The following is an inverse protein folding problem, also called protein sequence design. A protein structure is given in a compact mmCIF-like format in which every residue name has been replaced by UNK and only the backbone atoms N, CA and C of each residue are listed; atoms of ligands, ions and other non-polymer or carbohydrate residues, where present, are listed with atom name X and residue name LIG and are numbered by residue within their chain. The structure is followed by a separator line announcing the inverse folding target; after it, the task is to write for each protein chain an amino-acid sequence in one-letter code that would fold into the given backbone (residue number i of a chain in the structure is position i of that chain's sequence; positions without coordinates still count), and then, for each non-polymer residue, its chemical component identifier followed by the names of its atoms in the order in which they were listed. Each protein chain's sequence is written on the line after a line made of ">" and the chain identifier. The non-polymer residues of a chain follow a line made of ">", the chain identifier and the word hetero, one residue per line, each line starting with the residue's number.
data_IF_345010398049
#
_entry.id   IF_345010398049
#
_cell.length_a   1.000
_cell.length_b   1.000
_cell.length_c   1.000
_cell.angle_alpha   90.00
_cell.angle_beta   90.00
_cell.angle_gamma   90.00
#
_symmetry.space_group_name_H-M   'P 1'
#
loop_
_entity.id
_entity.type
_entity.pdbx_description
1 polymer ?
#
# COMPACT_ATOMS: atom_id res chain seq x y z
N UNK A 1 9.91 -21.22 19.55
CA UNK A 1 8.40 -21.06 19.95
C UNK A 1 8.15 -20.36 18.28
N UNK A 2 7.90 -21.27 17.46
CA UNK A 2 7.58 -21.05 15.77
C UNK A 2 6.49 -19.97 15.97
N UNK A 3 6.24 -19.14 15.55
CA UNK A 3 5.45 -17.91 15.22
C UNK A 3 4.33 -17.92 13.78
N UNK A 4 3.24 -17.83 13.89
CA UNK A 4 2.31 -18.07 12.60
C UNK A 4 3.13 -16.66 11.70
N UNK A 5 3.24 -16.95 10.66
CA UNK A 5 3.57 -16.49 9.79
C UNK A 5 2.86 -15.00 9.66
N UNK A 6 4.38 -14.02 10.16
CA UNK A 6 3.86 -12.09 10.20
C UNK A 6 3.79 -11.86 8.90
N UNK A 7 3.03 -10.85 8.93
CA UNK A 7 3.09 -10.07 7.71
C UNK A 7 4.35 -8.99 7.74
N UNK A 8 5.63 -9.21 6.97
CA UNK A 8 6.48 -8.32 7.05
C UNK A 8 6.49 -6.86 6.92
N UNK A 9 4.63 -6.46 6.14
CA UNK A 9 4.46 -4.93 5.58
C UNK A 9 4.73 -4.77 3.82
N UNK A 10 5.18 -5.48 3.46
CA UNK A 10 5.33 -5.82 2.00
C UNK A 10 4.08 -5.36 1.37
N UNK A 11 3.61 -4.88 0.49
CA UNK A 11 2.61 -4.54 -0.46
C UNK A 11 1.81 -5.87 -1.34
N UNK A 12 0.83 -6.38 -1.26
CA UNK A 12 0.17 -6.66 -1.88
C UNK A 12 1.01 -6.66 -3.73
N UNK A 13 0.71 -8.12 -4.52
CA UNK A 13 1.54 -8.14 -6.00
C UNK A 13 2.84 -6.84 -6.07
N UNK A 14 3.71 -7.25 -4.85
CA UNK A 14 4.94 -6.21 -5.29
C UNK A 14 5.94 -6.73 -6.35
N UNK A 15 6.39 -7.94 -5.89
CA UNK A 15 6.97 -9.02 -6.26
C UNK A 15 6.49 -9.60 -8.06
N UNK A 16 7.75 -9.39 -8.57
CA UNK A 16 7.75 -10.13 -9.88
C UNK A 16 8.38 -11.48 -10.05
N UNK A 17 9.23 -12.36 -8.92
CA UNK A 17 9.78 -13.07 -8.31
C UNK A 17 9.82 -13.31 -7.05
N UNK A 18 9.82 -14.73 -6.80
CA UNK A 18 9.73 -14.95 -4.91
C UNK A 18 10.83 -16.08 -5.21
N UNK A 19 11.68 -16.21 -4.29
CA UNK A 19 13.01 -17.53 -4.22
C UNK A 19 12.43 -18.18 -2.67
N UNK A 20 12.00 -19.07 -2.81
CA UNK A 20 11.91 -20.06 -1.13
C UNK A 20 13.01 -21.09 -1.66
N UNK A 21 14.05 -21.10 -0.99
CA UNK A 21 14.83 -22.26 -0.71
C UNK A 21 14.79 -23.13 0.28
N UNK A 22 14.49 -24.58 0.55
CA UNK A 22 14.38 -24.97 1.77
C UNK A 22 13.82 -24.66 2.79
N UNK A 23 12.87 -23.56 3.11
CA UNK A 23 12.23 -22.95 4.20
C UNK A 23 10.93 -23.43 4.59
N UNK A 24 9.52 -23.94 3.27
CA UNK A 24 8.11 -23.74 3.16
C UNK A 24 7.71 -25.15 3.90
N UNK A 25 8.61 -26.26 4.01
CA UNK A 25 8.27 -27.57 4.35
C UNK A 25 8.40 -26.89 6.19
N UNK A 26 9.24 -25.64 6.98
CA UNK A 26 9.20 -25.74 8.07
C UNK A 26 8.25 -25.04 8.78
N UNK A 27 6.73 -24.52 7.50
CA UNK A 27 5.79 -23.80 7.97
C UNK A 27 4.94 -24.86 8.82
N UNK A 28 3.97 -24.22 8.95
CA UNK A 28 3.02 -25.39 10.39
C UNK A 28 2.06 -25.52 9.17
N UNK A 29 1.51 -24.69 8.41
CA UNK A 29 0.79 -24.96 7.41
C UNK A 29 0.92 -24.61 5.75
N UNK A 30 1.43 -25.22 4.93
CA UNK A 30 1.98 -24.87 3.58
C UNK A 30 0.76 -24.12 2.75
N UNK A 31 -0.43 -24.88 2.96
CA UNK A 31 -1.40 -24.61 1.90
C UNK A 31 -1.73 -22.91 2.57
N UNK A 32 -1.71 -22.49 3.49
CA UNK A 32 -1.74 -21.30 4.01
C UNK A 32 -0.53 -19.84 3.40
N UNK A 33 0.76 -21.04 3.64
CA UNK A 33 1.96 -20.29 3.48
C UNK A 33 1.94 -19.82 1.61
N UNK A 34 1.51 -21.14 1.27
CA UNK A 34 1.28 -20.72 -0.35
C UNK A 34 0.17 -19.39 -1.06
N UNK A 35 -0.61 -19.89 -0.01
CA UNK A 35 -1.63 -18.50 0.11
C UNK A 35 -0.92 -17.01 0.57
N UNK A 36 -0.32 -16.80 1.16
CA UNK A 36 0.48 -15.29 1.11
C UNK A 36 1.59 -15.30 1.03
N UNK A 37 1.87 -16.16 0.20
CA UNK A 37 3.24 -16.02 -1.25
C UNK A 37 2.53 -15.47 -2.42
N UNK A 38 1.49 -15.94 -2.84
CA UNK A 38 1.07 -15.83 -3.79
C UNK A 38 0.38 -14.69 -4.31
N UNK A 39 -0.51 -13.81 -3.21
CA UNK A 39 -0.27 -12.41 -2.71
C UNK A 39 1.04 -11.28 -2.39
N UNK A 40 2.01 -12.14 -2.09
CA UNK A 40 3.05 -11.16 -2.56
C UNK A 40 3.16 -10.34 -4.41
N UNK A 41 3.23 -12.07 -5.16
CA UNK A 41 3.43 -11.80 -6.30
C UNK A 41 2.48 -10.87 -7.37
N UNK A 42 3.19 -10.07 -7.90
CA UNK A 42 2.33 -9.64 -9.08
C UNK A 42 1.94 -10.45 -10.03
N UNK A 43 0.47 -10.37 -10.57
CA UNK A 43 -0.34 -10.88 -11.90
C UNK A 43 0.91 -11.62 -12.90
N UNK A 44 0.89 -12.96 -12.94
CA UNK A 44 2.20 -14.01 -13.93
C UNK A 44 3.26 -13.82 -13.11
N UNK A 45 3.64 -13.17 -11.96
CA UNK A 45 5.13 -13.47 -11.47
C UNK A 45 5.43 -15.24 -11.35
N UNK A 46 6.75 -15.04 -10.84
CA UNK A 46 6.99 -16.65 -10.63
C UNK A 46 7.29 -16.87 -9.15
N UNK A 47 7.31 -17.91 -8.91
CA UNK A 47 7.70 -18.46 -7.46
C UNK A 47 8.35 -19.97 -7.87
N UNK A 48 9.91 -19.09 -7.56
CA UNK A 48 10.88 -20.50 -7.59
C UNK A 48 10.89 -21.27 -5.94
N UNK A 49 10.64 -22.33 -6.03
CA UNK A 49 11.16 -23.22 -4.72
C UNK A 49 12.15 -24.03 -5.37
N UNK A 50 12.66 -24.65 -3.58
CA UNK A 50 13.92 -25.37 -3.74
C UNK A 50 13.52 -26.33 -2.49
N UNK A 51 13.20 -27.90 -2.67
CA UNK A 51 12.30 -28.65 -1.44
C UNK A 51 13.13 -29.73 -1.14
N UNK A 52 12.99 -30.44 -0.11
CA UNK A 52 13.47 -32.30 -0.51
C UNK A 52 12.20 -32.54 -0.85
N UNK A 53 12.03 -33.61 -1.73
CA UNK A 53 11.12 -34.41 -1.74
C UNK A 53 10.89 -35.89 -1.91
N UNK A 54 12.07 -36.48 -1.50
CA UNK A 54 12.62 -38.00 -1.27
C UNK A 54 12.84 -37.91 0.15
N UNK A 55 12.27 -39.24 0.17
CA UNK A 55 12.49 -39.67 1.96
C UNK A 55 13.77 -40.64 2.38
N UNK A 56 14.65 -39.98 3.40
CA UNK A 56 15.42 -40.80 3.38
C UNK A 56 15.65 -40.67 5.00
N UNK A 57 15.45 -42.72 5.33
CA UNK A 57 15.30 -42.99 7.02
C UNK A 57 16.07 -42.32 7.88
N UNK A 58 18.11 -41.87 7.22
CA UNK A 58 18.67 -41.49 8.08
C UNK A 58 18.69 -39.73 8.78
N UNK A 59 18.04 -39.49 7.32
CA UNK A 59 17.67 -37.69 7.28
C UNK A 59 16.40 -37.49 7.80
N UNK A 60 15.41 -37.92 7.43
CA UNK A 60 14.37 -38.09 7.91
C UNK A 60 13.70 -38.37 9.97
N UNK A 61 14.71 -38.85 10.32
CA UNK A 61 15.02 -39.04 11.97
C UNK A 61 15.28 -37.69 12.44
N UNK A 62 16.58 -36.92 11.54
CA UNK A 62 17.14 -35.73 11.69
C UNK A 62 15.89 -34.39 11.77
N UNK A 63 15.01 -34.36 10.86
CA UNK A 63 14.36 -33.67 10.84
C UNK A 63 13.40 -33.72 11.40
N UNK A 64 12.41 -34.84 11.64
CA UNK A 64 11.36 -35.24 12.54
C UNK A 64 12.51 -34.74 14.02
N UNK A 65 13.29 -34.59 14.53
CA UNK A 65 13.94 -34.52 15.64
C UNK A 65 13.99 -33.01 15.46
N UNK A 66 14.28 -32.09 14.26
CA UNK A 66 14.20 -30.63 14.85
C UNK A 66 13.42 -30.12 14.86
N UNK A 67 12.11 -30.41 13.95
CA UNK A 67 11.58 -29.84 13.44
C UNK A 67 9.44 -30.68 14.29
N UNK A 68 9.65 -31.91 14.74
CA UNK A 68 8.69 -32.71 15.34
C UNK A 68 7.99 -32.99 14.36
N UNK A 69 7.65 -34.35 14.48
CA UNK A 69 6.32 -35.64 13.61
C UNK A 69 5.12 -34.72 13.65
N UNK A 70 4.45 -34.22 14.74
CA UNK A 70 3.19 -33.92 15.11
C UNK A 70 2.88 -32.60 15.16
N UNK A 71 3.51 -31.91 14.70
CA UNK A 71 3.29 -29.99 14.61
C UNK A 71 2.49 -29.53 13.73
N UNK A 72 2.20 -30.04 11.84
CA UNK A 72 1.93 -29.82 11.09
C UNK A 72 0.15 -30.07 11.53
N UNK A 73 -0.38 -28.54 11.28
CA UNK A 73 -2.29 -28.34 10.69
C UNK A 73 -2.35 -28.62 9.42
N UNK A 74 -2.02 -29.34 8.87
CA UNK A 74 -2.22 -29.46 7.35
C UNK A 74 -1.91 -31.23 6.83
N UNK A 75 -2.09 -31.17 5.56
CA UNK A 75 -1.99 -32.79 4.74
C UNK A 75 -0.67 -33.42 5.00
N UNK A 76 -0.27 -33.08 6.04
CA UNK A 76 1.16 -34.12 5.84
C UNK A 76 1.23 -34.96 7.08
N UNK A 77 0.48 -36.21 7.10
CA UNK A 77 -0.51 -37.41 7.51
C UNK A 77 0.55 -38.18 8.45
N UNK A 78 1.85 -38.26 8.33
CA UNK A 78 3.09 -39.13 9.19
C UNK A 78 4.37 -38.43 8.49
N UNK A 79 4.51 -37.28 8.14
CA UNK A 79 6.01 -36.91 7.32
C UNK A 79 6.17 -35.45 7.35
N UNK A 80 7.44 -34.50 7.56
CA UNK A 80 7.56 -33.51 7.54
C UNK A 80 7.27 -32.97 6.45
N UNK A 81 7.97 -33.73 5.53
CA UNK A 81 8.43 -33.15 4.39
C UNK A 81 7.32 -33.92 3.45
N UNK A 82 6.97 -33.02 2.16
CA UNK A 82 6.31 -33.30 0.92
C UNK A 82 6.85 -34.10 -0.20
N UNK A 83 6.43 -34.99 -0.86
CA UNK A 83 6.55 -35.82 -1.75
C UNK A 83 6.12 -34.57 -3.06
N UNK A 84 6.81 -35.10 -4.18
CA UNK A 84 6.89 -34.16 -5.13
C UNK A 84 5.24 -33.67 -5.70
N UNK A 85 4.55 -35.14 -5.65
CA UNK A 85 3.17 -35.23 -6.27
C UNK A 85 2.54 -34.53 -5.34
N UNK A 86 2.74 -34.49 -3.80
CA UNK A 86 2.00 -33.69 -2.93
C UNK A 86 2.74 -32.04 -3.10
N UNK A 87 3.50 -31.60 -3.45
CA UNK A 87 4.13 -30.22 -3.59
C UNK A 87 3.01 -29.52 -4.84
N UNK A 88 3.01 -30.26 -5.73
CA UNK A 88 2.60 -30.14 -7.28
C UNK A 88 0.91 -29.77 -7.14
N UNK A 89 0.52 -30.53 -6.29
CA UNK A 89 -0.86 -30.67 -5.47
C UNK A 89 -0.97 -29.41 -4.96
N UNK A 90 -0.54 -29.41 -3.68
CA UNK A 90 -0.54 -28.07 -3.08
C UNK A 90 -0.02 -26.55 -3.92
N UNK A 91 1.05 -26.38 -4.64
CA UNK A 91 1.01 -25.42 -5.27
C UNK A 91 -0.62 -25.29 -6.42
N UNK A 92 -0.95 -26.29 -6.81
CA UNK A 92 -2.04 -26.05 -7.76
C UNK A 92 -3.45 -25.45 -6.67
N UNK A 93 -3.59 -26.28 -6.17
CA UNK A 93 -4.56 -25.86 -4.55
C UNK A 93 -4.21 -24.47 -4.45
N UNK A 94 -3.09 -23.89 -4.37
CA UNK A 94 -3.40 -22.86 -3.39
C UNK A 94 -3.34 -21.33 -4.94
N UNK A 95 -3.91 -22.30 -6.17
CA UNK A 95 -3.66 -21.33 -7.08
C UNK A 95 -2.28 -20.73 -8.20
N UNK A 96 -1.37 -21.49 -7.72
CA UNK A 96 -0.55 -21.78 -8.98
C UNK A 96 -0.78 -22.47 -9.84
N UNK A 97 -0.21 -22.28 -11.17
CA UNK A 97 -0.09 -22.62 -12.56
C UNK A 97 0.89 -22.89 -13.31
N UNK A 98 1.44 -23.43 -14.31
CA UNK A 98 2.86 -23.74 -14.91
C UNK A 98 3.86 -24.62 -14.10
N UNK A 99 3.26 -25.39 -12.98
CA UNK A 99 4.64 -26.37 -12.63
C UNK A 99 5.64 -27.20 -13.18
N UNK A 100 6.53 -26.36 -13.46
CA UNK A 100 7.57 -27.40 -14.31
C UNK A 100 8.70 -27.48 -12.86
N UNK A 101 9.21 -28.95 -12.89
CA UNK A 101 10.05 -29.17 -11.89
C UNK A 101 11.01 -29.72 -12.60
N UNK A 102 12.66 -29.33 -11.89
CA UNK A 102 13.49 -29.70 -12.12
C UNK A 102 14.53 -30.59 -11.22
N UNK A 103 15.01 -31.22 -11.83
CA UNK A 103 16.43 -32.21 -10.84
C UNK A 103 17.44 -31.74 -10.89
N UNK A 104 18.06 -30.76 -9.97
CA UNK A 104 19.20 -30.34 -10.46
C UNK A 104 20.38 -31.44 -10.58
N UNK A 105 21.21 -31.21 -11.96
CA UNK A 105 22.22 -31.69 -12.08
C UNK A 105 23.40 -32.61 -11.10
N UNK A 106 23.41 -31.84 -10.46
CA UNK A 106 24.48 -31.94 -9.08
C UNK A 106 24.19 -33.82 -8.22
N UNK A 107 25.00 -34.54 -8.19
CA UNK A 107 24.97 -36.24 -8.09
C UNK A 107 25.31 -35.77 -6.12
N UNK A 108 25.10 -34.59 -5.29
CA UNK A 108 25.03 -34.97 -3.86
C UNK A 108 23.48 -34.05 -4.30
N UNK A 109 23.25 -33.15 -4.66
CA UNK A 109 21.74 -32.88 -4.83
C UNK A 109 20.57 -34.02 -5.04
N UNK A 110 21.26 -35.07 -6.09
CA UNK A 110 20.68 -35.87 -6.32
C UNK A 110 20.37 -36.98 -5.17
N UNK A 111 21.43 -37.05 -4.52
CA UNK A 111 21.88 -38.05 -3.41
C UNK A 111 20.82 -37.30 -2.30
N UNK A 112 20.46 -36.01 -1.61
CA UNK A 112 19.79 -35.25 -1.12
C UNK A 112 18.52 -35.33 -1.25
N UNK A 113 17.48 -35.57 -2.93
CA UNK A 113 16.55 -35.62 -3.23
C UNK A 113 16.15 -34.38 -3.28
N UNK A 114 16.72 -33.33 -3.63
CA UNK A 114 15.74 -32.41 -3.92
C UNK A 114 15.31 -31.75 -5.65
N UNK A 115 14.17 -31.08 -5.55
CA UNK A 115 13.75 -30.76 -6.51
C UNK A 115 13.74 -29.19 -6.49
N UNK A 116 13.48 -28.31 -7.48
CA UNK A 116 13.29 -27.57 -8.24
C UNK A 116 12.62 -26.81 -8.85
N UNK A 117 11.06 -26.51 -8.26
CA UNK A 117 9.86 -25.98 -8.71
C UNK A 117 9.68 -24.59 -8.95
N UNK A 118 9.68 -24.62 -10.47
CA UNK A 118 9.18 -23.09 -11.28
C UNK A 118 7.72 -23.07 -11.36
N UNK A 119 6.85 -22.45 -10.41
CA UNK A 119 5.79 -21.97 -10.97
C UNK A 119 5.23 -20.40 -11.34
N UNK A 120 3.91 -20.59 -11.47
CA UNK A 120 3.53 -19.04 -12.08
C UNK A 120 2.05 -19.10 -11.05
N UNK A 121 2.68 -17.70 -10.53
CA UNK A 121 1.47 -16.57 -9.79
C UNK A 121 0.06 -16.27 -11.02
N UNK A 122 -0.64 -15.83 -10.10
CA UNK A 122 -2.35 -15.94 -10.78
C UNK A 122 -2.25 -14.87 -12.05
N UNK A 123 -2.29 -14.83 -13.32
CA UNK A 123 -2.73 -14.02 -14.48
C UNK A 123 -3.59 -12.88 -13.97
N UNK A 124 -4.45 -12.83 -13.57
CA UNK A 124 -5.12 -11.07 -13.17
C UNK A 124 -5.56 -12.23 -11.36
N UNK A 125 -5.46 -10.66 -10.47
CA UNK A 125 -5.51 -10.49 -9.38
C UNK A 125 -6.92 -9.53 -8.78
N UNK A 126 -7.65 -9.90 -7.88
CA UNK A 126 -9.04 -8.92 -7.73
C UNK A 126 -8.34 -8.13 -7.05
N UNK A 127 -7.99 -6.87 -7.31
CA UNK A 127 -7.53 -6.11 -6.30
C UNK A 127 -8.85 -5.48 -5.80
N UNK A 128 -9.07 -5.09 -4.21
CA UNK A 128 -9.95 -3.56 -3.71
C UNK A 128 -9.88 -2.49 -4.13
N UNK A 129 -10.34 -1.31 -5.08
CA UNK A 129 -10.19 -0.28 -4.88
C UNK A 129 -11.24 0.50 -4.06
N UNK A 130 -11.00 1.04 -3.32
CA UNK A 130 -11.85 1.86 -2.31
C UNK A 130 -12.73 3.18 -3.17
N UNK A 131 -11.91 4.01 -4.05
CA UNK A 131 -12.35 4.99 -5.04
C UNK A 131 -13.81 4.06 -5.85
N UNK A 132 -13.69 3.25 -6.18
CA UNK A 132 -14.48 2.36 -7.32
C UNK A 132 -16.25 2.48 -6.21
N UNK A 133 -15.89 1.80 -5.16
CA UNK A 133 -16.74 1.99 -4.35
C UNK A 133 -17.88 3.29 -3.97
N UNK A 134 -16.58 3.89 -3.47
CA UNK A 134 -17.00 5.45 -3.39
C UNK A 134 -17.83 6.31 -4.29
N UNK A 135 -16.82 6.23 -5.24
CA UNK A 135 -17.97 6.40 -6.67
C UNK A 135 -19.78 5.84 -6.88
N UNK A 136 -19.54 4.49 -7.04
CA UNK A 136 -20.90 3.78 -7.28
C UNK A 136 -21.34 4.64 -5.58
N UNK A 137 -21.29 4.76 -4.52
CA UNK A 137 -22.08 4.87 -3.03
C UNK A 137 -22.57 6.13 -3.68
N UNK A 138 -21.20 7.19 -3.85
CA UNK A 138 -22.18 8.49 -4.74
C UNK A 138 -23.31 8.76 -5.43
N UNK A 139 -23.36 8.23 -6.29
CA UNK A 139 -24.94 7.54 -6.96
C UNK A 139 -25.86 7.34 -6.47
N UNK A 140 -26.08 6.55 -5.34
CA UNK A 140 -27.06 6.48 -4.48
C UNK A 140 -27.19 6.83 -3.47
N UNK A 141 -26.70 7.34 -2.51
CA UNK A 141 -26.60 7.88 -1.47
C UNK A 141 -26.42 9.35 -1.33
N UNK A 142 -26.95 10.35 -0.68
CA UNK A 142 -26.82 11.81 0.07
C UNK A 142 -25.55 11.69 0.32
N UNK A 143 -24.89 13.20 0.24
CA UNK A 143 -23.41 13.17 0.63
C UNK A 143 -23.03 12.42 2.67
N UNK A 144 -24.05 13.00 3.56
CA UNK A 144 -24.32 12.93 4.84
C UNK A 144 -24.72 11.29 5.47
N UNK A 145 -24.94 10.44 3.96
CA UNK A 145 -25.02 8.85 4.05
C UNK A 145 -23.39 7.91 3.29
N UNK A 146 -22.46 8.88 3.00
CA UNK A 146 -21.33 8.25 2.39
C UNK A 146 -20.14 8.30 3.41
N UNK A 147 -19.87 6.80 3.62
CA UNK A 147 -18.67 6.54 4.80
C UNK A 147 -17.14 7.61 3.90
N UNK A 148 -16.59 8.16 4.88
CA UNK A 148 -15.38 8.89 4.75
C UNK A 148 -14.20 8.06 4.86
N UNK A 149 -14.18 6.72 5.26
CA UNK A 149 -12.85 6.32 4.38
C UNK A 149 -13.59 4.33 4.02
N UNK A 150 -13.04 4.09 3.49
CA UNK A 150 -13.21 2.35 3.29
C UNK A 150 -12.13 1.47 3.94
N UNK A 151 -12.16 0.82 4.19
CA UNK A 151 -10.79 0.60 5.02
C UNK A 151 -10.67 -1.09 4.64
N UNK A 152 -9.91 -1.71 4.23
CA UNK A 152 -9.75 -3.56 3.88
C UNK A 152 -9.31 -3.83 5.06
N UNK A 153 -9.63 -4.74 5.64
CA UNK A 153 -9.55 -5.70 6.91
C UNK A 153 -9.16 -7.22 6.19
N UNK A 154 -7.90 -8.14 6.52
CA UNK A 154 -7.84 -8.85 5.97
C UNK A 154 -8.85 -9.89 6.88
N UNK A 155 -8.53 -10.03 8.21
CA UNK A 155 -9.71 -10.69 9.14
C UNK A 155 -10.19 -10.06 9.80
N UNK A 156 -11.51 -10.28 10.21
CA UNK A 156 -12.18 -9.64 11.15
C UNK A 156 -11.65 -10.12 12.56
N UNK A 157 -11.39 -9.09 13.50
CA UNK A 157 -11.00 -9.36 14.64
C UNK A 157 -11.71 -10.22 15.85
N UNK A 158 -11.84 -11.09 16.34
CA UNK A 158 -12.96 -11.66 17.03
C UNK A 158 -12.32 -11.87 18.58
N UNK A 159 -13.11 -11.87 19.25
CA UNK A 159 -13.35 -12.21 21.16
C UNK A 159 -13.05 -13.88 20.76
N UNK A 160 -12.73 -14.27 22.03
CA UNK A 160 -12.65 -15.40 22.04
C UNK A 160 -13.68 -16.20 22.06
N UNK A 161 -15.04 -15.64 22.34
CA UNK A 161 -16.19 -16.34 22.23
C UNK A 161 -16.45 -16.45 20.55
N UNK A 162 -15.80 -16.11 19.68
CA UNK A 162 -15.91 -15.86 18.20
C UNK A 162 -16.93 -14.60 18.29
N UNK A 163 -17.30 -13.84 18.88
CA UNK A 163 -18.20 -12.52 18.64
C UNK A 163 -16.86 -11.48 17.73
N UNK A 164 -17.44 -10.24 17.09
CA UNK A 164 -16.46 -9.33 16.61
C UNK A 164 -15.92 -8.44 18.29
N UNK A 165 -14.94 -8.39 18.07
CA UNK A 165 -13.69 -7.47 19.06
C UNK A 165 -14.36 -5.97 18.63
N UNK A 166 -14.90 -5.04 18.64
CA UNK A 166 -14.98 -3.87 18.34
C UNK A 166 -14.20 -2.76 18.75
N UNK A 167 -13.02 -3.19 19.92
CA UNK A 167 -12.17 -2.51 20.43
C UNK A 167 -10.80 -2.89 19.29
N UNK A 168 -10.35 -4.14 19.31
CA UNK A 168 -9.82 -3.93 17.55
C UNK A 168 -10.30 -3.83 16.96
N UNK A 169 -11.08 -3.97 16.33
CA UNK A 169 -11.39 -3.57 14.85
C UNK A 169 -11.51 -1.94 14.81
N UNK A 170 -11.87 -1.10 15.76
CA UNK A 170 -11.62 0.20 15.89
C UNK A 170 -10.51 0.71 15.14
N UNK A 171 -9.21 -0.02 16.61
CA UNK A 171 -8.14 0.64 16.50
C UNK A 171 -7.07 -0.07 15.46
N UNK A 172 -7.68 -0.82 14.57
CA UNK A 172 -6.70 -1.48 13.38
C UNK A 172 -7.95 -0.33 11.80
N UNK A 173 -8.97 -0.24 12.31
CA UNK A 173 -9.58 1.26 11.51
C UNK A 173 -8.58 2.59 11.86
N UNK A 174 -8.61 2.73 12.99
CA UNK A 174 -8.07 3.94 12.75
C UNK A 174 -6.49 4.15 12.38
N UNK A 175 -5.70 2.97 12.92
CA UNK A 175 -4.17 2.90 12.50
C UNK A 175 -4.44 2.97 10.88
N UNK A 176 -4.67 2.10 10.04
CA UNK A 176 -5.10 2.05 8.29
C UNK A 176 -5.41 3.46 8.06
N UNK A 177 -6.90 3.86 8.67
CA UNK A 177 -6.96 5.30 8.06
C UNK A 177 -6.31 6.18 7.99
N UNK A 178 -5.93 6.49 8.88
CA UNK A 178 -4.26 7.21 8.67
C UNK A 178 -3.35 6.98 7.63
N UNK A 179 -2.88 5.87 7.33
CA UNK A 179 -1.92 5.75 6.38
C UNK A 179 -2.08 5.70 5.42
N UNK A 180 -1.12 6.54 4.55
CA UNK A 180 -1.04 6.85 3.47
C UNK A 180 -1.87 5.77 2.50
N UNK A 181 -2.47 5.93 1.35
CA UNK A 181 -3.47 5.11 0.50
C UNK A 181 -2.02 4.95 -0.28
N UNK A 182 -1.06 4.00 -0.29
CA UNK A 182 -0.04 3.68 -1.81
C UNK A 182 1.35 4.69 -2.14
N UNK A 183 2.07 4.08 -2.01
CA UNK A 183 3.25 4.91 -2.32
C UNK A 183 3.01 5.15 -3.74
N UNK A 184 2.56 4.72 -4.56
CA UNK A 184 2.55 5.09 -6.13
C UNK A 184 1.25 6.08 -6.13
N UNK A 185 0.62 6.93 -5.19
CA UNK A 185 -0.39 8.48 -5.36
C UNK A 185 0.63 9.68 -4.80
N UNK A 186 1.93 9.23 -4.62
CA UNK A 186 2.14 10.28 -4.08
C UNK A 186 2.49 11.19 -4.82
N UNK A 187 2.28 12.79 -5.24
CA UNK A 187 2.67 13.82 -5.87
C UNK A 187 3.54 14.95 -4.72
N UNK A 188 4.35 14.88 -5.21
CA UNK A 188 4.85 16.39 -3.75
C UNK A 188 4.44 17.26 -4.29
N UNK A 189 4.62 18.46 -3.11
CA UNK A 189 4.28 20.07 -3.62
C UNK A 189 5.23 20.03 -5.30
N UNK A 190 4.78 21.33 -6.03
CA UNK A 190 5.13 21.61 -7.02
C UNK A 190 5.57 22.86 -7.04
N UNK A 191 5.06 23.52 -6.60
CA UNK A 191 5.05 24.69 -6.21
C UNK A 191 5.38 26.05 -4.44
N UNK A 192 5.65 26.71 -4.49
CA UNK A 192 5.95 27.55 -2.84
C UNK A 192 4.06 27.67 -2.19
N UNK A 193 2.96 27.97 -3.01
CA UNK A 193 1.82 27.81 -2.59
C UNK A 193 1.73 26.34 -1.86
N UNK A 194 1.22 25.40 -3.09
CA UNK A 194 1.21 24.14 -2.76
C UNK A 194 2.06 23.24 -1.17
N UNK A 195 3.47 24.07 -1.47
CA UNK A 195 4.25 23.33 0.07
C UNK A 195 3.92 24.00 1.35
N UNK A 196 3.53 25.17 1.12
CA UNK A 196 3.12 25.89 2.25
C UNK A 196 1.99 25.47 2.84
N UNK A 197 1.02 24.70 2.01
CA UNK A 197 -0.62 24.45 1.93
C UNK A 197 -0.41 23.54 2.93
N UNK A 198 0.72 22.21 2.21
CA UNK A 198 0.86 20.76 2.28
C UNK A 198 1.36 21.06 4.01
N UNK A 199 2.40 21.96 4.33
CA UNK A 199 3.28 21.69 5.65
C UNK A 199 1.84 22.37 6.92
N UNK A 200 0.96 22.77 6.95
CA UNK A 200 0.10 23.25 7.32
C UNK A 200 -1.33 22.08 7.65
N UNK A 201 -1.55 21.50 6.61
CA UNK A 201 -1.89 20.09 6.47
C UNK A 201 -1.18 19.06 7.60
N UNK A 202 0.16 18.85 7.49
CA UNK A 202 1.02 17.66 8.20
C UNK A 202 1.31 18.65 9.80
N UNK A 203 1.11 19.41 10.11
CA UNK A 203 1.04 20.13 11.68
C UNK A 203 -0.66 19.91 12.08
N UNK A 204 -1.74 20.19 10.81
CA UNK A 204 -2.81 20.05 12.00
C UNK A 204 -3.25 18.45 12.14
N UNK A 205 -3.33 17.98 10.76
CA UNK A 205 -3.75 16.35 10.71
C UNK A 205 -2.70 15.78 11.59
N UNK A 206 -1.45 15.72 11.74
CA UNK A 206 -0.28 15.02 12.56
C UNK A 206 0.06 13.97 12.20
N UNK A 207 0.28 14.63 10.52
CA UNK A 207 0.98 13.19 9.48
C UNK A 207 2.32 13.78 8.74
N UNK A 208 3.00 12.39 8.63
CA UNK A 208 4.44 12.83 8.13
C UNK A 208 4.49 13.32 6.52
N UNK A 209 3.57 12.78 5.86
CA UNK A 209 3.58 13.09 4.45
C UNK A 209 2.26 13.49 3.62
N UNK A 210 2.04 14.85 3.31
CA UNK A 210 0.91 15.33 2.15
C UNK A 210 1.34 15.22 0.41
N UNK A 211 0.84 15.08 -0.34
CA UNK A 211 0.63 14.88 -1.66
C UNK A 211 -0.35 15.77 -1.84
N UNK A 212 -0.04 16.48 -3.62
CA UNK A 212 -1.17 17.48 -3.77
C UNK A 212 -2.47 17.54 -3.78
N UNK A 213 -2.60 15.72 -4.54
CA UNK A 213 -3.93 14.88 -4.73
C UNK A 213 -4.96 14.64 -3.27
N UNK A 214 -3.99 14.77 -2.42
CA UNK A 214 -4.44 13.98 -1.11
C UNK A 214 -5.98 14.66 -0.76
N UNK A 215 -7.16 14.35 -0.67
CA UNK A 215 -7.88 14.74 0.10
C UNK A 215 -8.11 14.88 1.88
N UNK A 216 -8.01 16.09 1.88
CA UNK A 216 -8.15 16.58 3.20
C UNK A 216 -8.89 16.06 4.38
N UNK A 217 -10.61 15.80 4.36
CA UNK A 217 -11.42 15.03 4.90
C UNK A 217 -10.55 13.29 4.84
N UNK A 218 -10.30 12.58 4.40
CA UNK A 218 -10.05 11.56 4.08
C UNK A 218 -8.78 11.53 4.98
N UNK A 219 -8.47 12.01 4.94
CA UNK A 219 -7.18 12.17 5.87
C UNK A 219 -7.10 12.30 7.43
N UNK A 220 -8.34 12.34 8.09
CA UNK A 220 -8.94 12.92 9.32
C UNK A 220 -9.10 14.63 9.46
N UNK A 221 -9.42 15.32 8.34
CA UNK A 221 -9.44 16.28 9.08
C UNK A 221 -11.17 16.81 8.81
N UNK A 222 -11.95 17.65 9.92
CA UNK A 222 -12.95 17.76 10.20
C UNK A 222 -13.15 19.55 9.64
N UNK A 223 -14.21 19.43 10.32
CA UNK A 223 -15.08 20.91 10.16
C UNK A 223 -14.27 21.74 10.93
N UNK A 224 -13.91 21.53 12.25
CA UNK A 224 -12.67 22.83 12.96
C UNK A 224 -11.69 22.81 12.21
N UNK A 225 -11.15 21.46 12.08
CA UNK A 225 -9.59 21.83 11.35
C UNK A 225 -9.46 22.43 10.22
N UNK A 226 -10.70 22.39 9.24
CA UNK A 226 -10.78 22.80 8.52
C UNK A 226 -11.10 24.46 8.21
N UNK A 227 -11.94 25.06 9.68
CA UNK A 227 -11.67 26.43 10.15
C UNK A 227 -10.17 26.84 10.21
N UNK A 228 -9.88 26.39 11.07
CA UNK A 228 -8.21 26.58 11.61
C UNK A 228 -7.29 26.79 10.33
N UNK A 229 -7.39 25.38 9.39
CA UNK A 229 -6.74 25.91 8.06
C UNK A 229 -7.36 26.93 7.21
N UNK A 230 -8.24 27.07 7.01
CA UNK A 230 -8.74 28.70 6.11
C UNK A 230 -7.80 29.63 7.00
N UNK A 231 -8.27 29.91 8.65
CA UNK A 231 -7.78 30.84 9.55
C UNK A 231 -6.52 31.26 9.01
N UNK A 232 -5.12 29.76 8.95
CA UNK A 232 -4.00 30.01 9.20
C UNK A 232 -3.30 30.58 7.19
N UNK A 233 -4.55 30.11 6.07
CA UNK A 233 -3.72 30.57 5.42
C UNK A 233 -4.27 32.00 4.56
N UNK A 234 -5.90 32.53 5.66
CA UNK A 234 -5.78 34.04 5.30
C UNK A 234 -4.40 34.89 6.07
N UNK A 235 -3.41 34.13 7.16
CA UNK A 235 -3.16 34.68 7.79
C UNK A 235 -1.18 34.48 6.68
N UNK A 236 -1.06 33.83 6.35
CA UNK A 236 0.03 33.40 5.47
C UNK A 236 -0.26 34.44 3.96
N UNK A 237 -0.79 34.33 3.51
CA UNK A 237 -1.31 34.91 2.17
C UNK A 237 -1.79 36.13 1.90
N UNK A 238 -2.34 36.50 2.95
CA UNK A 238 -3.52 37.65 3.07
C UNK A 238 -4.92 37.66 2.20
N UNK A 239 -5.11 36.21 1.81
CA UNK A 239 -6.32 36.04 0.90
C UNK A 239 -7.78 35.94 1.69
N UNK A 240 -8.19 36.17 1.08
CA UNK A 240 -10.24 34.91 1.86
C UNK A 240 -10.39 34.01 0.90
N UNK A 241 -10.44 32.92 1.20
CA UNK A 241 -10.38 32.04 0.18
C UNK A 241 -11.93 31.13 1.00
N UNK A 242 -13.20 31.04 0.37
CA UNK A 242 -14.25 30.48 0.74
C UNK A 242 -14.46 29.28 1.33
N UNK A 243 -15.01 28.99 2.58
CA UNK A 243 -14.54 27.42 3.15
C UNK A 243 -14.67 26.60 2.29
N UNK A 244 -16.16 26.72 1.13
CA UNK A 244 -16.59 25.91 0.78
C UNK A 244 -15.95 25.60 -0.52
N UNK A 245 -14.83 26.07 -0.97
CA UNK A 245 -13.51 25.72 -1.97
C UNK A 245 -13.22 24.51 -0.90
N UNK A 246 -12.67 24.34 -0.28
CA UNK A 246 -12.05 23.07 0.72
C UNK A 246 -13.14 21.48 0.45
N UNK A 247 -14.28 22.34 0.52
CA UNK A 247 -15.46 21.06 0.95
C UNK A 247 -15.79 20.63 -0.73
N UNK A 248 -15.69 21.40 -1.93
CA UNK A 248 -16.08 21.21 -3.68
C UNK A 248 -14.73 20.66 -3.57
N UNK A 249 -13.63 20.78 -3.67
CA UNK A 249 -12.21 20.55 -4.05
C UNK A 249 -11.34 20.08 -2.65
N UNK A 250 -11.36 19.27 -2.12
CA UNK A 250 -10.49 18.60 -0.68
C UNK A 250 -8.69 18.58 -0.94
N UNK A 251 -8.39 18.99 -1.98
CA UNK A 251 -6.78 18.83 -2.47
C UNK A 251 -6.01 20.31 -2.36
N UNK A 252 -4.60 19.78 -1.85
CA UNK A 252 -3.57 20.72 -1.61
C UNK A 252 -3.90 21.94 -3.13
N UNK A 253 -3.71 20.98 -4.02
CA UNK A 253 -3.94 21.63 -5.44
C UNK A 253 -4.76 22.37 -5.88
N UNK A 254 -5.95 22.14 -5.64
CA UNK A 254 -7.49 23.24 -5.61
C UNK A 254 -7.05 23.74 -4.87
N UNK A 255 -7.20 24.24 -3.65
CA UNK A 255 -6.92 25.18 -2.84
C UNK A 255 -5.56 25.89 -2.89
N UNK A 256 -4.64 25.73 -3.48
CA UNK A 256 -3.50 26.46 -4.24
C UNK A 256 -4.02 27.25 -5.07
N UNK A 257 -4.31 26.61 -6.33
CA UNK A 257 -5.14 26.97 -7.36
C UNK A 257 -6.05 28.21 -6.94
N UNK A 258 -7.10 28.32 -5.87
CA UNK A 258 -7.96 29.11 -5.23
C UNK A 258 -6.99 30.52 -4.99
N UNK A 259 -6.21 29.93 -4.15
CA UNK A 259 -5.32 30.98 -3.75
C UNK A 259 -4.35 31.99 -4.32
N UNK A 260 -3.85 31.57 -5.63
CA UNK A 260 -3.28 31.69 -6.94
C UNK A 260 -4.01 33.18 -7.60
N UNK A 261 -5.74 32.21 -7.79
CA UNK A 261 -6.91 33.17 -8.51
C UNK A 261 -6.82 34.43 -7.23
N UNK A 262 -6.85 34.43 -6.05
CA UNK A 262 -7.42 35.25 -5.08
C UNK A 262 -6.51 36.62 -5.23
N UNK A 263 -5.13 35.99 -5.51
CA UNK A 263 -3.55 36.83 -5.11
C UNK A 263 -3.68 37.51 -6.22
N UNK A 264 -3.77 37.16 -7.90
CA UNK A 264 -3.66 37.63 -8.95
C UNK A 264 -5.04 38.80 -8.63
N UNK A 265 -6.14 38.20 -8.52
CA UNK A 265 -6.98 39.39 -8.12
C UNK A 265 -6.62 40.61 -7.56
N UNK A 266 -6.28 40.74 -6.63
CA UNK A 266 -5.18 41.78 -5.85
C UNK A 266 -4.53 42.61 -6.39
N UNK A 267 -3.45 42.41 -7.23
CA UNK A 267 -2.70 43.33 -8.11
C UNK A 267 -3.61 44.29 -9.03
N UNK A 268 -3.76 45.44 -8.66
CA UNK A 268 -3.84 46.91 -9.09
C UNK A 268 -3.90 46.60 -10.43
N UNK A 269 -4.58 46.57 -11.46
CA UNK A 269 -4.07 46.45 -12.76
C UNK A 269 -3.23 48.52 -13.28
N UNK A 270 -3.23 49.18 -12.19
CA UNK A 270 -2.96 50.03 -12.62
C UNK A 270 -1.73 50.34 -11.98
N UNK A 271 -1.23 49.72 -11.14
CA UNK A 271 0.47 49.30 -10.79
C UNK A 271 1.37 48.79 -11.34
N UNK A 272 0.66 47.59 -12.11
CA UNK A 272 1.51 47.12 -13.18
C UNK A 272 1.66 47.97 -14.01
N UNK A 273 0.53 48.71 -14.71
CA UNK A 273 0.76 50.18 -15.67
C UNK A 273 1.91 50.82 -15.58
N UNK A 274 1.98 51.40 -14.16
CA UNK A 274 3.37 52.01 -13.72
C UNK A 274 4.30 51.33 -13.83
N UNK A 275 4.84 50.24 -13.32
CA UNK A 275 5.90 49.71 -13.59
C UNK A 275 6.05 49.35 -15.28
N UNK A 276 5.89 48.91 -16.18
CA UNK A 276 5.32 49.00 -17.11
C UNK A 276 6.36 50.38 -18.01
N UNK A 277 5.17 51.16 -17.04
CA UNK A 277 5.35 52.68 -17.86
C UNK A 277 7.55 53.04 -17.50
N UNK A 278 7.92 52.66 -16.45
CA UNK A 278 9.25 53.03 -15.77
C UNK A 278 9.93 51.85 -16.34
N UNK A 279 10.16 50.67 -16.97
CA UNK A 279 10.56 49.67 -17.56
C UNK A 279 11.00 50.40 -19.38
N UNK A 280 10.05 51.52 -19.51
CA UNK A 280 10.30 51.95 -20.94
C UNK A 280 11.22 53.37 -20.83
N UNK A 281 11.67 53.84 -19.79
CA UNK A 281 12.56 54.76 -19.80
C UNK A 281 13.89 54.97 -19.49
N UNK A 282 14.08 53.83 -19.21
CA UNK A 282 15.98 53.28 -19.40
C UNK A 282 16.38 53.34 -20.70
N UNK A 283 16.80 54.19 -21.03
CA UNK A 283 17.69 54.61 -22.43
C UNK A 283 19.25 53.87 -22.24
N UNK A 284 19.23 53.50 -23.07
CA UNK A 284 20.96 52.26 -22.93
C UNK A 284 22.02 53.67 -23.36
N UNK A 285 22.70 53.29 -22.00
CA UNK A 285 24.28 54.28 -21.96
C UNK A 285 25.09 54.06 -23.21
N UNK A 286 25.18 54.33 -24.15
CA UNK A 286 25.91 54.40 -24.85
C UNK A 286 27.54 54.96 -24.49
N UNK A 287 28.27 54.12 -24.19
CA UNK A 287 29.50 53.74 -23.94
C UNK A 287 30.35 53.83 -25.17
N UNK A 288 30.84 55.40 -25.17
CA UNK A 288 32.62 55.71 -26.41
C UNK A 288 33.32 55.73 -25.17
N UNK A 289 34.21 54.82 -26.27
CA UNK A 289 35.76 54.50 -25.86
C UNK A 289 36.24 55.20 -25.08
#
# INVERSE_FOLDING_TARGET
>A
MERNPQSQGYSVHQFDVVIAASVLHATRNIAETLTHIRRLLRPGGLLLLLEETQFHAPFDLTMGLQQGFDRFEDSRQQHPLLSQAQWQHALSAAGFTDCQVFQPPDPIAEWLGFDVFLVRGPISVQSFQPQVLQTALAQKLPEYMRPDAIVPLDTLPLTANGKVDRRALRSQWQAKSTQPTSETDYTAPRNAIETAIATLWQELLRCDRVGIDDNFFERGGDSLLATQMMTRIRQMFCVEVPLRTLFQSPTVAALAAAIADALAAQVDPDIIALLDSELTQVEPVTGEK
#
